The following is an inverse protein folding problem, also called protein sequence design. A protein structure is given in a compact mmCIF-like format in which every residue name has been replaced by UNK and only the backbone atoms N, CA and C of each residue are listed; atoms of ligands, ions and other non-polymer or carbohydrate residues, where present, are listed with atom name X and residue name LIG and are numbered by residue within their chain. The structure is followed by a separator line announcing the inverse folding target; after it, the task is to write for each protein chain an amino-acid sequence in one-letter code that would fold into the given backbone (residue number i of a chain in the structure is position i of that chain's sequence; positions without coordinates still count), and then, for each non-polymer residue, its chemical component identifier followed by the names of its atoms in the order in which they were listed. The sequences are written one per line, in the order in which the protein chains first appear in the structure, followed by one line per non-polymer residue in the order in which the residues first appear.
data_IF_954602302245
#
_entry.id   IF_954602302245
#
_cell.length_a   1.000
_cell.length_b   1.000
_cell.length_c   1.000
_cell.angle_alpha   90.00
_cell.angle_beta   90.00
_cell.angle_gamma   90.00
#
_symmetry.space_group_name_H-M   'P 1'
#
loop_
_entity.id
_entity.type
_entity.pdbx_description
1 polymer ?
2 non-polymer ?
3 non-polymer ?
4 non-polymer ?
5 non-polymer ?
6 water ?
#
# COMPACT_ATOMS: atom_id res chain seq x y z
N UNK A 1 -3.66 20.54 2.00
CA UNK A 1 -4.05 20.32 0.57
C UNK A 1 -3.68 18.90 0.14
N UNK A 2 -4.26 18.48 -0.98
CA UNK A 2 -3.81 17.21 -1.59
C UNK A 2 -2.28 17.16 -1.80
N UNK A 3 -1.72 18.27 -2.29
CA UNK A 3 -0.32 18.28 -2.65
C UNK A 3 0.60 18.14 -1.45
N UNK A 4 0.21 18.75 -0.33
CA UNK A 4 1.01 18.63 0.89
C UNK A 4 0.92 17.25 1.53
N UNK A 5 -0.28 16.68 1.60
CA UNK A 5 -0.42 15.27 2.02
C UNK A 5 0.42 14.37 1.12
N UNK A 6 0.34 14.61 -0.19
CA UNK A 6 1.13 13.85 -1.17
C UNK A 6 2.63 13.91 -0.85
N UNK A 7 3.12 15.08 -0.46
CA UNK A 7 4.55 15.19 -0.12
C UNK A 7 4.90 14.33 1.10
N UNK A 8 4.02 14.29 2.09
CA UNK A 8 4.25 13.43 3.27
C UNK A 8 4.25 11.95 2.90
N UNK A 9 3.31 11.54 2.06
CA UNK A 9 3.28 10.16 1.58
C UNK A 9 4.56 9.85 0.82
N UNK A 10 4.92 10.74 -0.11
CA UNK A 10 6.10 10.56 -0.94
C UNK A 10 7.33 10.24 -0.09
N UNK A 11 7.52 10.98 1.01
CA UNK A 11 8.72 10.85 1.82
C UNK A 11 8.76 9.52 2.58
N UNK A 12 7.60 8.89 2.73
CA UNK A 12 7.48 7.62 3.45
C UNK A 12 7.33 6.40 2.56
N UNK A 13 7.23 6.62 1.25
CA UNK A 13 7.19 5.50 0.30
C UNK A 13 8.58 4.94 0.05
N UNK A 14 8.69 3.61 0.17
CA UNK A 14 9.93 2.92 -0.19
C UNK A 14 9.61 1.85 -1.24
N UNK A 15 10.63 1.42 -1.98
CA UNK A 15 10.44 0.34 -2.92
C UNK A 15 10.60 -0.97 -2.17
N UNK A 16 9.69 -1.90 -2.40
CA UNK A 16 9.74 -3.23 -1.78
C UNK A 16 10.22 -4.27 -2.81
N UNK A 17 11.27 -5.02 -2.47
CA UNK A 17 11.83 -6.05 -3.34
C UNK A 17 12.04 -7.35 -2.60
N UNK A 18 12.14 -8.44 -3.35
CA UNK A 18 12.31 -9.77 -2.78
C UNK A 18 13.43 -10.46 -3.54
N UNK A 19 14.31 -11.15 -2.81
CA UNK A 19 15.37 -11.91 -3.46
C UNK A 19 15.72 -13.15 -2.65
N UNK A 20 16.26 -14.16 -3.32
CA UNK A 20 16.95 -15.23 -2.59
C UNK A 20 18.23 -14.65 -1.98
N UNK A 21 18.64 -15.17 -0.82
CA UNK A 21 19.94 -14.78 -0.27
C UNK A 21 21.05 -14.98 -1.32
N UNK A 22 21.91 -13.96 -1.47
CA UNK A 22 22.99 -13.96 -2.49
C UNK A 22 22.49 -13.91 -3.94
N UNK A 23 21.22 -13.53 -4.14
CA UNK A 23 20.63 -13.49 -5.48
C UNK A 23 20.17 -12.09 -5.89
N UNK A 24 19.73 -11.96 -7.14
CA UNK A 24 19.24 -10.69 -7.64
C UNK A 24 17.92 -10.30 -7.00
N UNK A 25 17.77 -9.01 -6.73
CA UNK A 25 16.53 -8.48 -6.16
C UNK A 25 15.54 -8.24 -7.28
N UNK A 26 14.32 -8.73 -7.06
CA UNK A 26 13.19 -8.36 -7.91
C UNK A 26 12.45 -7.25 -7.18
N UNK A 27 12.42 -6.06 -7.76
CA UNK A 27 11.64 -4.95 -7.22
C UNK A 27 10.20 -5.16 -7.62
N UNK A 28 9.31 -5.16 -6.62
CA UNK A 28 7.94 -5.61 -6.82
C UNK A 28 6.91 -4.47 -6.84
N UNK A 29 6.95 -3.62 -5.82
CA UNK A 29 5.95 -2.56 -5.66
C UNK A 29 6.44 -1.58 -4.60
N UNK A 30 5.54 -0.72 -4.11
CA UNK A 30 5.83 0.25 -3.05
C UNK A 30 5.42 -0.34 -1.71
N UNK A 31 6.05 0.14 -0.64
CA UNK A 31 5.51 0.02 0.70
C UNK A 31 5.51 1.40 1.33
N UNK A 32 4.64 1.59 2.30
CA UNK A 32 4.47 2.92 2.91
C UNK A 32 4.79 2.90 4.41
N UNK A 33 5.85 3.57 4.79
CA UNK A 33 6.12 3.70 6.23
C UNK A 33 5.01 4.51 6.88
N UNK A 34 4.56 4.06 8.04
CA UNK A 34 3.49 4.79 8.77
C UNK A 34 3.88 5.38 10.13
N UNK A 35 4.73 4.65 10.87
CA UNK A 35 5.19 5.09 12.20
C UNK A 35 6.31 4.17 12.65
N UNK A 36 7.29 4.74 13.32
CA UNK A 36 8.40 3.92 13.86
C UNK A 36 8.96 3.06 12.74
N UNK A 37 9.10 1.75 12.95
CA UNK A 37 9.64 0.86 11.92
C UNK A 37 8.53 0.00 11.28
N UNK A 38 7.29 0.52 11.32
CA UNK A 38 6.13 -0.16 10.73
C UNK A 38 5.78 0.40 9.35
N UNK A 39 5.52 -0.49 8.40
CA UNK A 39 5.07 -0.11 7.06
C UNK A 39 3.77 -0.80 6.74
N UNK A 40 3.00 -0.21 5.83
CA UNK A 40 1.89 -0.90 5.17
C UNK A 40 2.39 -1.46 3.85
N UNK A 41 2.06 -2.73 3.58
CA UNK A 41 2.40 -3.30 2.28
C UNK A 41 1.38 -4.35 1.88
N UNK A 42 1.00 -4.38 0.59
CA UNK A 42 0.15 -5.48 0.10
C UNK A 42 0.88 -6.82 0.23
N UNK A 43 0.32 -7.71 1.04
CA UNK A 43 0.98 -9.01 1.26
C UNK A 43 1.00 -9.86 -0.02
N UNK A 44 0.17 -9.51 -1.01
CA UNK A 44 0.26 -10.25 -2.28
C UNK A 44 1.61 -10.06 -2.97
N UNK A 45 2.39 -9.09 -2.50
CA UNK A 45 3.73 -8.88 -3.02
C UNK A 45 4.64 -10.09 -2.79
N UNK A 46 4.35 -10.91 -1.77
CA UNK A 46 5.31 -11.97 -1.40
C UNK A 46 4.62 -13.28 -0.99
N UNK A 47 3.38 -13.24 -0.48
CA UNK A 47 2.91 -14.42 0.29
C UNK A 47 2.52 -15.63 -0.56
N UNK A 48 2.43 -15.43 -1.87
CA UNK A 48 1.94 -16.50 -2.73
C UNK A 48 3.03 -17.26 -3.45
N UNK A 49 4.27 -16.86 -3.22
CA UNK A 49 5.43 -17.57 -3.76
C UNK A 49 6.00 -18.57 -2.73
N UNK A 50 6.65 -19.62 -3.23
CA UNK A 50 7.15 -20.72 -2.40
C UNK A 50 8.26 -20.26 -1.44
N UNK A 51 8.18 -20.70 -0.19
CA UNK A 51 9.23 -20.46 0.83
C UNK A 51 9.55 -18.98 1.02
N UNK A 52 8.50 -18.16 1.12
CA UNK A 52 8.70 -16.71 1.19
C UNK A 52 9.61 -16.35 2.37
N UNK A 53 9.46 -17.08 3.48
CA UNK A 53 10.21 -16.80 4.71
C UNK A 53 11.71 -17.05 4.58
N UNK A 54 12.10 -17.83 3.57
CA UNK A 54 13.52 -18.08 3.31
C UNK A 54 14.12 -16.99 2.39
N UNK A 55 13.28 -16.06 1.96
CA UNK A 55 13.75 -14.99 1.07
C UNK A 55 14.26 -13.81 1.88
N UNK A 56 15.01 -12.93 1.21
CA UNK A 56 15.40 -11.65 1.76
C UNK A 56 14.43 -10.61 1.25
N UNK A 57 13.95 -9.75 2.15
CA UNK A 57 13.13 -8.59 1.78
C UNK A 57 14.04 -7.37 1.70
N UNK A 58 13.80 -6.52 0.71
CA UNK A 58 14.62 -5.31 0.50
C UNK A 58 13.73 -4.09 0.51
N UNK A 59 14.24 -3.02 1.08
CA UNK A 59 13.51 -1.75 1.17
C UNK A 59 14.44 -0.68 0.66
N UNK A 60 14.09 -0.12 -0.49
CA UNK A 60 14.90 0.91 -1.08
C UNK A 60 14.33 2.26 -0.69
N UNK A 61 15.08 2.96 0.13
CA UNK A 61 14.68 4.25 0.63
C UNK A 61 15.58 5.31 -0.04
N UNK A 62 15.14 5.81 -1.19
CA UNK A 62 15.88 6.85 -1.88
C UNK A 62 17.30 6.50 -2.28
N UNK A 63 17.51 5.24 -2.66
CA UNK A 63 18.84 4.79 -3.07
C UNK A 63 19.70 4.28 -1.94
N UNK A 64 19.17 4.31 -0.71
CA UNK A 64 19.80 3.57 0.37
C UNK A 64 18.96 2.31 0.61
N UNK A 65 19.63 1.16 0.52
CA UNK A 65 18.94 -0.15 0.56
C UNK A 65 19.06 -0.79 1.95
N UNK A 66 17.93 -1.26 2.47
CA UNK A 66 17.87 -1.97 3.76
C UNK A 66 17.32 -3.33 3.47
N UNK A 67 17.99 -4.36 3.98
CA UNK A 67 17.46 -5.70 3.74
C UNK A 67 17.31 -6.45 5.05
N UNK A 68 16.47 -7.46 5.03
CA UNK A 68 16.25 -8.30 6.21
C UNK A 68 15.73 -9.64 5.72
N UNK A 69 16.04 -10.70 6.45
CA UNK A 69 15.39 -11.96 6.23
C UNK A 69 13.88 -11.79 6.44
N UNK A 70 13.09 -12.36 5.51
CA UNK A 70 11.62 -12.33 5.63
C UNK A 70 11.15 -12.96 6.93
N UNK A 71 11.93 -13.92 7.46
CA UNK A 71 11.56 -14.55 8.76
C UNK A 71 11.74 -13.62 9.95
N UNK A 72 12.37 -12.46 9.71
CA UNK A 72 12.65 -11.47 10.77
C UNK A 72 11.80 -10.19 10.72
N UNK A 73 10.89 -10.12 9.74
CA UNK A 73 9.89 -9.04 9.78
C UNK A 73 8.66 -9.54 10.57
N UNK A 74 7.99 -8.63 11.26
CA UNK A 74 6.82 -8.99 12.03
C UNK A 74 5.56 -8.49 11.34
N UNK A 75 4.71 -9.42 10.93
CA UNK A 75 3.50 -9.09 10.17
C UNK A 75 2.27 -9.07 11.07
N UNK A 76 1.50 -7.99 11.01
CA UNK A 76 0.28 -7.80 11.80
C UNK A 76 -0.89 -7.51 10.86
N UNK A 77 -2.03 -8.18 11.06
CA UNK A 77 -3.19 -7.96 10.21
C UNK A 77 -3.88 -6.65 10.57
N UNK A 78 -4.60 -6.07 9.61
CA UNK A 78 -5.40 -4.85 9.82
C UNK A 78 -6.76 -5.16 10.46
N UNK A 79 -7.23 -6.38 10.23
CA UNK A 79 -8.54 -6.81 10.71
C UNK A 79 -8.58 -8.32 10.50
N UNK A 80 -9.65 -8.96 10.96
CA UNK A 80 -9.83 -10.40 10.77
C UNK A 80 -10.05 -10.69 9.28
N UNK A 81 -9.64 -11.86 8.83
CA UNK A 81 -9.79 -12.26 7.44
C UNK A 81 -8.68 -11.71 6.56
N UNK A 82 -8.75 -12.01 5.26
CA UNK A 82 -7.72 -11.56 4.34
C UNK A 82 -8.02 -10.14 3.90
N UNK A 83 -7.07 -9.23 4.16
CA UNK A 83 -7.23 -7.84 3.76
C UNK A 83 -6.15 -7.40 2.77
N UNK A 84 -5.27 -8.35 2.43
CA UNK A 84 -4.12 -8.14 1.54
C UNK A 84 -3.09 -7.22 2.17
N UNK A 85 -3.42 -5.95 2.33
CA UNK A 85 -2.49 -5.03 2.97
C UNK A 85 -2.28 -5.48 4.41
N UNK A 86 -1.02 -5.52 4.84
CA UNK A 86 -0.67 -5.83 6.22
C UNK A 86 0.23 -4.74 6.79
N UNK A 87 0.36 -4.75 8.11
CA UNK A 87 1.37 -3.95 8.82
C UNK A 87 2.61 -4.82 8.99
N UNK A 88 3.77 -4.26 8.71
CA UNK A 88 5.01 -5.04 8.70
C UNK A 88 6.07 -4.25 9.44
N UNK A 89 6.60 -4.85 10.51
CA UNK A 89 7.66 -4.23 11.32
C UNK A 89 9.01 -4.70 10.78
N UNK A 90 9.86 -3.74 10.43
CA UNK A 90 11.15 -4.04 9.81
C UNK A 90 12.25 -3.46 10.69
N UNK A 91 12.85 -4.28 11.56
CA UNK A 91 13.78 -3.71 12.55
C UNK A 91 14.98 -2.96 11.99
N UNK A 92 15.36 -3.25 10.74
CA UNK A 92 16.55 -2.67 10.10
C UNK A 92 16.26 -1.33 9.40
N UNK A 93 14.98 -0.97 9.32
CA UNK A 93 14.63 0.27 8.59
C UNK A 93 14.77 1.51 9.48
N UNK A 94 15.26 2.64 8.91
CA UNK A 94 15.24 3.86 9.75
C UNK A 94 13.81 4.27 10.11
N UNK A 95 13.61 4.76 11.33
CA UNK A 95 12.29 5.24 11.82
C UNK A 95 11.63 6.18 10.80
N UNK A 96 10.32 6.02 10.62
CA UNK A 96 9.54 6.90 9.76
C UNK A 96 8.89 8.04 10.56
N UNK A 97 8.66 9.17 9.87
CA UNK A 97 7.73 10.18 10.36
C UNK A 97 6.37 9.53 10.54
N UNK A 98 5.74 9.76 11.69
CA UNK A 98 4.41 9.20 12.00
C UNK A 98 3.36 9.94 11.16
N UNK A 99 2.79 9.22 10.19
CA UNK A 99 1.71 9.79 9.36
C UNK A 99 0.34 9.15 9.66
N UNK A 100 0.29 8.35 10.73
CA UNK A 100 -0.97 7.66 11.09
C UNK A 100 -2.16 8.61 11.26
N UNK A 101 -1.92 9.80 11.80
CA UNK A 101 -3.02 10.76 12.05
C UNK A 101 -3.56 11.42 10.79
N UNK A 102 -2.91 11.18 9.67
CA UNK A 102 -3.38 11.68 8.36
C UNK A 102 -4.33 10.69 7.66
N UNK A 103 -4.46 9.48 8.21
CA UNK A 103 -5.40 8.51 7.65
C UNK A 103 -6.83 8.81 8.09
N UNK A 104 -7.77 8.46 7.22
CA UNK A 104 -9.18 8.70 7.49
C UNK A 104 -9.66 7.94 8.76
N UNK A 105 -10.46 8.59 9.59
CA UNK A 105 -11.15 7.91 10.68
C UNK A 105 -12.31 7.08 10.12
N UNK A 106 -12.59 5.94 10.74
CA UNK A 106 -13.66 5.08 10.24
C UNK A 106 -14.97 5.84 10.05
N UNK A 107 -15.32 6.66 11.04
CA UNK A 107 -16.57 7.44 11.01
C UNK A 107 -16.66 8.44 9.89
N UNK A 108 -15.51 8.86 9.34
CA UNK A 108 -15.48 9.88 8.29
C UNK A 108 -15.47 9.31 6.87
N UNK A 109 -15.46 7.99 6.75
CA UNK A 109 -15.43 7.33 5.45
C UNK A 109 -16.46 7.89 4.46
N UNK A 110 -17.74 8.06 4.89
CA UNK A 110 -18.72 8.59 3.91
C UNK A 110 -18.34 9.94 3.28
N UNK A 111 -17.54 10.72 4.00
CA UNK A 111 -17.14 12.04 3.52
C UNK A 111 -16.20 12.01 2.29
N UNK A 112 -15.57 10.86 2.01
CA UNK A 112 -14.72 10.72 0.84
C UNK A 112 -15.45 10.13 -0.38
N UNK A 113 -16.64 9.56 -0.17
CA UNK A 113 -17.42 8.98 -1.28
C UNK A 113 -17.86 10.04 -2.27
N UNK A 114 -17.96 9.66 -3.55
CA UNK A 114 -18.49 10.53 -4.61
C UNK A 114 -17.64 11.76 -4.89
N UNK A 115 -16.40 11.71 -4.41
CA UNK A 115 -15.46 12.80 -4.62
C UNK A 115 -14.19 12.28 -5.25
N UNK A 116 -13.49 13.18 -5.92
CA UNK A 116 -12.21 12.85 -6.54
C UNK A 116 -11.17 12.46 -5.50
N UNK A 117 -10.14 11.79 -5.97
CA UNK A 117 -9.02 11.42 -5.12
C UNK A 117 -7.77 11.37 -5.98
N UNK A 118 -6.61 11.29 -5.32
CA UNK A 118 -5.35 11.19 -6.00
C UNK A 118 -4.57 10.01 -5.42
N UNK A 119 -4.15 9.11 -6.30
CA UNK A 119 -3.24 8.04 -5.92
C UNK A 119 -1.83 8.60 -5.92
N UNK A 120 -1.20 8.61 -4.74
CA UNK A 120 0.17 9.09 -4.60
C UNK A 120 1.06 7.86 -4.51
N UNK A 121 1.79 7.63 -5.60
CA UNK A 121 2.56 6.39 -5.70
C UNK A 121 3.90 6.59 -6.41
N UNK A 122 4.57 5.49 -6.75
CA UNK A 122 5.71 5.55 -7.67
C UNK A 122 5.65 4.37 -8.62
N UNK A 123 6.38 4.47 -9.73
CA UNK A 123 6.77 3.28 -10.47
C UNK A 123 8.28 3.18 -10.25
N UNK A 124 8.68 2.15 -9.51
CA UNK A 124 10.10 1.93 -9.23
C UNK A 124 10.80 3.18 -8.67
N UNK A 125 10.09 3.91 -7.81
CA UNK A 125 10.68 5.04 -7.12
C UNK A 125 10.42 6.38 -7.78
N UNK A 126 9.97 6.38 -9.03
CA UNK A 126 9.64 7.65 -9.70
C UNK A 126 8.25 8.10 -9.26
N UNK A 127 8.16 9.23 -8.53
CA UNK A 127 6.86 9.62 -7.96
C UNK A 127 5.85 10.02 -9.01
N UNK A 128 4.59 9.60 -8.79
CA UNK A 128 3.50 9.91 -9.70
C UNK A 128 2.27 10.27 -8.91
N UNK A 129 1.51 11.22 -9.45
CA UNK A 129 0.18 11.55 -8.93
C UNK A 129 -0.84 11.13 -9.98
N UNK A 130 -1.73 10.22 -9.60
CA UNK A 130 -2.68 9.65 -10.54
C UNK A 130 -4.10 10.02 -10.12
N UNK A 131 -4.80 10.75 -10.99
CA UNK A 131 -6.15 11.19 -10.65
C UNK A 131 -7.12 10.01 -10.65
N UNK A 132 -8.00 9.97 -9.65
CA UNK A 132 -9.04 8.93 -9.62
C UNK A 132 -10.38 9.61 -9.57
N UNK A 133 -11.35 9.02 -10.27
CA UNK A 133 -12.67 9.64 -10.48
C UNK A 133 -13.45 9.55 -9.19
N UNK A 134 -14.69 10.07 -9.20
CA UNK A 134 -15.41 10.05 -7.94
C UNK A 134 -15.48 8.65 -7.31
N UNK A 135 -15.10 8.55 -6.05
CA UNK A 135 -14.91 7.24 -5.43
C UNK A 135 -16.21 6.57 -5.01
N UNK A 136 -16.26 5.25 -5.23
CA UNK A 136 -17.23 4.40 -4.56
C UNK A 136 -16.51 3.45 -3.58
N UNK A 137 -17.30 2.84 -2.71
CA UNK A 137 -16.80 1.85 -1.76
C UNK A 137 -17.45 0.52 -2.10
N UNK A 138 -16.62 -0.51 -2.24
CA UNK A 138 -17.11 -1.86 -2.48
C UNK A 138 -16.99 -2.63 -1.18
N UNK A 139 -18.07 -3.27 -0.77
CA UNK A 139 -18.02 -4.02 0.48
C UNK A 139 -17.06 -5.20 0.34
N UNK A 140 -17.08 -5.82 -0.83
CA UNK A 140 -16.11 -6.84 -1.22
C UNK A 140 -15.57 -6.53 -2.61
N UNK A 141 -14.24 -6.48 -2.73
CA UNK A 141 -13.61 -6.34 -4.03
C UNK A 141 -12.77 -7.56 -4.33
N UNK A 142 -12.83 -8.01 -5.58
CA UNK A 142 -12.03 -9.13 -6.06
C UNK A 142 -11.15 -8.67 -7.22
N UNK A 143 -9.90 -9.12 -7.20
CA UNK A 143 -8.94 -8.81 -8.23
C UNK A 143 -7.98 -9.97 -8.40
N UNK A 144 -7.37 -10.04 -9.58
CA UNK A 144 -6.51 -11.16 -9.96
C UNK A 144 -5.04 -10.80 -9.81
N UNK A 145 -4.30 -11.64 -9.08
CA UNK A 145 -2.87 -11.45 -8.95
C UNK A 145 -2.12 -12.49 -9.78
N UNK A 146 -1.20 -12.00 -10.62
CA UNK A 146 -0.39 -12.85 -11.46
C UNK A 146 0.92 -13.13 -10.73
N UNK A 147 1.17 -14.42 -10.47
CA UNK A 147 2.37 -14.84 -9.79
C UNK A 147 3.55 -14.89 -10.76
N UNK A 148 4.74 -15.18 -10.23
CA UNK A 148 5.94 -15.27 -11.07
C UNK A 148 5.91 -16.43 -12.09
N UNK A 149 5.24 -17.54 -11.76
CA UNK A 149 5.19 -18.71 -12.66
C UNK A 149 4.03 -18.64 -13.67
N UNK A 150 3.37 -17.49 -13.74
CA UNK A 150 2.28 -17.28 -14.70
C UNK A 150 0.89 -17.64 -14.18
N UNK A 151 0.82 -18.59 -13.24
CA UNK A 151 -0.47 -18.95 -12.65
C UNK A 151 -1.07 -17.73 -11.94
N UNK A 152 -2.38 -17.74 -11.75
CA UNK A 152 -3.05 -16.60 -11.14
C UNK A 152 -3.84 -17.02 -9.89
N UNK A 153 -4.09 -16.03 -9.03
CA UNK A 153 -4.93 -16.20 -7.85
C UNK A 153 -5.94 -15.04 -7.76
N UNK A 154 -7.18 -15.38 -7.42
CA UNK A 154 -8.22 -14.41 -7.14
C UNK A 154 -8.13 -13.99 -5.68
N UNK A 155 -8.03 -12.69 -5.44
CA UNK A 155 -7.98 -12.14 -4.08
C UNK A 155 -9.24 -11.34 -3.79
N UNK A 156 -9.81 -11.54 -2.61
CA UNK A 156 -10.98 -10.78 -2.18
C UNK A 156 -10.75 -10.14 -0.83
N UNK A 157 -10.97 -8.83 -0.77
CA UNK A 157 -10.83 -8.09 0.48
C UNK A 157 -12.14 -7.39 0.84
N UNK A 158 -12.25 -6.98 2.09
CA UNK A 158 -13.39 -6.21 2.61
C UNK A 158 -13.06 -4.72 2.47
N UNK A 159 -14.05 -3.93 2.03
CA UNK A 159 -13.97 -2.48 2.00
C UNK A 159 -12.79 -1.98 1.18
N UNK A 160 -13.04 -1.87 -0.11
CA UNK A 160 -12.05 -1.29 -1.02
C UNK A 160 -12.64 -0.15 -1.85
N UNK A 161 -11.90 0.95 -1.89
CA UNK A 161 -12.27 2.08 -2.73
C UNK A 161 -12.12 1.71 -4.20
N UNK A 162 -13.05 2.21 -5.02
CA UNK A 162 -13.00 2.00 -6.45
C UNK A 162 -13.12 3.35 -7.14
N UNK A 163 -12.17 3.66 -8.02
CA UNK A 163 -12.20 4.93 -8.73
C UNK A 163 -11.74 4.78 -10.15
N UNK A 164 -12.37 5.53 -11.05
CA UNK A 164 -11.96 5.56 -12.44
C UNK A 164 -10.54 6.14 -12.56
N UNK A 165 -9.66 5.42 -13.22
CA UNK A 165 -8.32 5.95 -13.47
C UNK A 165 -7.41 4.96 -14.12
N UNK A 166 -6.22 5.44 -14.46
CA UNK A 166 -5.27 4.69 -15.24
C UNK A 166 -4.02 4.39 -14.43
N UNK A 167 -3.87 3.14 -14.05
CA UNK A 167 -2.71 2.69 -13.29
C UNK A 167 -1.72 1.94 -14.14
N UNK A 168 -0.53 1.75 -13.59
CA UNK A 168 0.52 1.02 -14.26
C UNK A 168 1.11 -0.01 -13.32
N UNK A 169 1.73 -1.06 -13.89
CA UNK A 169 2.46 -2.02 -13.07
C UNK A 169 3.48 -1.33 -12.15
N UNK A 170 3.54 -1.77 -10.91
CA UNK A 170 4.47 -1.18 -9.93
C UNK A 170 3.82 -0.17 -9.01
N UNK A 171 2.62 0.29 -9.35
CA UNK A 171 1.96 1.33 -8.54
C UNK A 171 1.30 0.82 -7.23
N UNK A 172 1.17 -0.50 -7.12
CA UNK A 172 0.63 -1.07 -5.87
C UNK A 172 1.45 -0.56 -4.67
N UNK A 173 0.78 -0.42 -3.52
CA UNK A 173 1.44 0.02 -2.28
C UNK A 173 1.46 1.55 -2.08
N UNK A 174 1.13 2.30 -3.14
CA UNK A 174 0.93 3.75 -3.04
C UNK A 174 -0.31 4.08 -2.24
N UNK A 175 -0.47 5.35 -1.88
CA UNK A 175 -1.55 5.76 -0.95
C UNK A 175 -2.62 6.58 -1.69
N UNK A 176 -3.88 6.27 -1.43
CA UNK A 176 -4.98 7.04 -2.02
C UNK A 176 -5.31 8.20 -1.08
N UNK A 177 -5.37 9.42 -1.62
CA UNK A 177 -5.57 10.64 -0.82
C UNK A 177 -6.85 11.33 -1.30
N UNK A 178 -7.75 11.66 -0.38
CA UNK A 178 -9.01 12.33 -0.76
C UNK A 178 -8.78 13.77 -1.22
N UNK A 179 -9.61 14.21 -2.16
CA UNK A 179 -9.63 15.61 -2.58
C UNK A 179 -10.37 16.46 -1.58
N UNK A 180 -11.07 15.83 -0.63
CA UNK A 180 -11.90 16.54 0.34
C UNK A 180 -11.09 17.25 1.43
N UNK A 181 -10.99 18.57 1.28
CA UNK A 181 -10.24 19.38 2.26
C UNK A 181 -10.86 19.42 3.66
N UNK A 182 -12.17 19.15 3.74
CA UNK A 182 -12.87 19.28 5.01
C UNK A 182 -12.52 18.12 5.95
N UNK A 183 -11.96 17.03 5.41
CA UNK A 183 -11.36 15.96 6.22
C UNK A 183 -9.83 15.96 6.00
N UNK A 184 -9.30 17.15 5.73
CA UNK A 184 -7.85 17.37 5.60
C UNK A 184 -7.21 16.41 4.57
N UNK A 185 -7.91 16.18 3.45
CA UNK A 185 -7.36 15.40 2.35
C UNK A 185 -6.80 14.07 2.86
N UNK A 186 -7.61 13.41 3.68
CA UNK A 186 -7.19 12.21 4.41
C UNK A 186 -6.66 11.12 3.48
N UNK A 187 -5.64 10.40 3.95
CA UNK A 187 -5.21 9.19 3.28
C UNK A 187 -6.29 8.12 3.53
N UNK A 188 -6.76 7.49 2.46
CA UNK A 188 -7.93 6.62 2.51
C UNK A 188 -7.57 5.15 2.54
N UNK A 189 -6.37 4.85 2.10
CA UNK A 189 -5.99 3.44 1.93
C UNK A 189 -4.84 3.25 0.96
N UNK A 190 -4.66 1.97 0.58
CA UNK A 190 -3.48 1.57 -0.16
C UNK A 190 -3.87 0.88 -1.46
N UNK A 191 -3.28 1.32 -2.55
CA UNK A 191 -3.57 0.79 -3.88
C UNK A 191 -3.16 -0.68 -3.99
N UNK A 192 -4.10 -1.51 -4.40
CA UNK A 192 -3.85 -2.96 -4.53
C UNK A 192 -4.12 -3.55 -5.91
N UNK A 193 -4.85 -2.82 -6.77
CA UNK A 193 -5.19 -3.34 -8.09
C UNK A 193 -5.61 -2.25 -9.05
N UNK A 194 -5.36 -2.49 -10.33
CA UNK A 194 -5.81 -1.60 -11.40
C UNK A 194 -6.12 -2.40 -12.65
N UNK A 195 -7.15 -1.99 -13.37
CA UNK A 195 -7.50 -2.63 -14.65
C UNK A 195 -8.86 -2.21 -15.16
N UNK A 196 -9.00 -2.23 -16.49
CA UNK A 196 -10.20 -1.73 -17.15
C UNK A 196 -10.55 -0.32 -16.67
N UNK A 197 -9.51 0.49 -16.52
CA UNK A 197 -9.63 1.90 -16.11
C UNK A 197 -10.27 2.04 -14.73
N UNK A 198 -10.06 1.04 -13.88
CA UNK A 198 -10.57 1.03 -12.51
C UNK A 198 -9.40 0.84 -11.57
N UNK A 199 -9.31 1.69 -10.55
CA UNK A 199 -8.25 1.60 -9.56
C UNK A 199 -8.86 1.19 -8.24
N UNK A 200 -8.23 0.23 -7.57
CA UNK A 200 -8.76 -0.34 -6.34
C UNK A 200 -7.78 -0.16 -5.19
N UNK A 201 -8.27 0.43 -4.09
CA UNK A 201 -7.43 0.62 -2.89
C UNK A 201 -8.12 0.06 -1.66
N UNK A 202 -7.42 -0.78 -0.90
CA UNK A 202 -7.91 -1.28 0.38
C UNK A 202 -8.11 -0.12 1.38
N UNK A 203 -9.30 0.00 1.96
CA UNK A 203 -9.50 1.00 3.01
C UNK A 203 -8.57 0.73 4.18
N UNK A 204 -7.85 1.77 4.61
CA UNK A 204 -7.12 1.73 5.85
C UNK A 204 -7.51 2.93 6.70
N UNK A 205 -8.02 2.66 7.89
CA UNK A 205 -8.46 3.72 8.80
C UNK A 205 -7.45 3.96 9.90
N UNK A 206 -7.55 5.14 10.49
CA UNK A 206 -6.74 5.49 11.65
C UNK A 206 -6.83 4.43 12.76
N UNK A 207 -8.05 3.93 12.97
CA UNK A 207 -8.31 2.94 14.02
C UNK A 207 -7.54 1.64 13.82
N UNK A 208 -7.28 1.28 12.56
CA UNK A 208 -6.55 0.04 12.28
C UNK A 208 -5.13 0.02 12.82
N UNK A 209 -4.56 1.20 13.07
CA UNK A 209 -3.19 1.27 13.61
C UNK A 209 -3.13 0.85 15.07
N UNK A 210 -4.30 0.78 15.70
CA UNK A 210 -4.40 0.31 17.08
C UNK A 210 -3.95 -1.16 17.20
N UNK A 211 -4.03 -1.91 16.09
CA UNK A 211 -3.46 -3.28 16.00
C UNK A 211 -1.94 -3.30 16.24
N UNK A 212 -1.37 -2.12 16.45
CA UNK A 212 0.04 -1.89 16.83
C UNK A 212 0.98 -1.97 15.64
#
# INVERSE_FOLDING_TARGET
STLEIAGLVRKNLVQFGVGEKNGSVRWVMNALGVKDDWLLVPSHAYKFEKDYEMMEFYFNRGGTYYSISAGNVVIQSLDVGFQDVVLMKVPTIPKFRDITQHFIKKGDVPRALNRLATLVTTVNGTPMLISEGPLKMEEKATYVHKKNDGTTVDLTVDQAWRGKGEGLPGMCGGALVSSNQSIQNAILGIHVAGGNSILVAKLVTQEMFQNIDKKIESQ
#
